data_IF_897852923384
#
_entry.id   IF_897852923384
#
_cell.length_a   1.000
_cell.length_b   1.000
_cell.length_c   1.000
_cell.angle_alpha   90.00
_cell.angle_beta   90.00
_cell.angle_gamma   90.00
#
_symmetry.space_group_name_H-M   'P 1'
#
loop_
_entity.id
_entity.type
_entity.pdbx_description
1 polymer ?
#
# COMPACT_ATOMS: atom_id res chain seq x y z
N UNK A 1 1.56 -16.87 23.21
CA UNK A 1 1.86 -17.71 22.63
C UNK A 1 1.06 -18.84 22.17
N UNK A 2 -0.18 -19.08 22.37
CA UNK A 2 -1.20 -19.81 21.92
C UNK A 2 -2.15 -19.36 21.24
N UNK A 3 -2.39 -17.89 20.90
CA UNK A 3 -2.89 -17.11 20.51
C UNK A 3 -2.99 -17.10 18.81
N UNK A 4 -1.46 -17.29 18.07
CA UNK A 4 -1.00 -17.52 17.63
C UNK A 4 -1.03 -18.80 16.62
N UNK A 5 -0.97 -19.68 17.64
CA UNK A 5 -1.03 -21.44 17.01
C UNK A 5 -3.10 -21.63 16.81
N UNK A 6 -3.64 -21.18 17.62
CA UNK A 6 -4.93 -21.05 17.45
C UNK A 6 -5.76 -20.31 16.24
N UNK A 7 -4.74 -19.09 15.96
CA UNK A 7 -5.06 -18.58 14.62
C UNK A 7 -4.27 -19.54 13.61
N UNK A 8 -3.39 -20.23 13.60
CA UNK A 8 -3.11 -21.11 12.63
C UNK A 8 -3.24 -22.49 12.50
N UNK A 9 -4.12 -22.94 13.07
CA UNK A 9 -5.10 -23.94 13.43
C UNK A 9 -6.45 -23.99 12.19
N UNK A 10 -6.83 -22.37 12.72
CA UNK A 10 -8.81 -22.27 11.47
C UNK A 10 -8.14 -22.36 10.60
N UNK A 11 -7.14 -21.49 10.17
CA UNK A 11 -6.12 -21.67 8.59
C UNK A 11 -6.20 -22.65 8.22
N UNK A 12 -6.50 -24.11 8.17
CA UNK A 12 -6.15 -25.19 7.56
C UNK A 12 -6.63 -24.95 6.34
N UNK A 13 -5.25 -25.57 5.81
CA UNK A 13 -5.26 -25.95 4.27
C UNK A 13 -5.88 -24.85 2.77
N UNK A 14 -6.88 -24.15 3.00
CA UNK A 14 -7.30 -22.93 2.25
C UNK A 14 -6.45 -22.07 2.22
N UNK A 15 -5.87 -22.13 0.92
CA UNK A 15 -5.36 -21.16 -0.14
C UNK A 15 -5.63 -19.69 0.94
N UNK A 16 -5.68 -18.39 1.38
CA UNK A 16 -6.31 -17.37 1.39
C UNK A 16 -6.84 -16.73 0.44
N UNK A 17 -8.06 -16.75 -0.04
CA UNK A 17 -8.98 -16.04 -0.55
C UNK A 17 -8.40 -15.06 -1.41
N UNK A 18 -7.84 -15.56 -2.55
CA UNK A 18 -6.90 -14.58 -3.41
C UNK A 18 -7.72 -13.16 -3.71
N UNK A 19 -8.83 -12.90 -3.36
CA UNK A 19 -9.42 -11.42 -3.41
C UNK A 19 -9.25 -10.77 -2.09
N UNK A 20 -9.40 -11.58 -1.12
CA UNK A 20 -9.13 -10.98 0.24
C UNK A 20 -7.74 -10.48 0.27
N UNK A 21 -6.12 -11.60 -0.12
CA UNK A 21 -4.73 -11.34 -0.30
C UNK A 21 -5.01 -10.19 -1.25
N UNK A 22 -5.12 -10.48 -2.63
CA UNK A 22 -4.70 -8.55 -3.09
C UNK A 22 -5.68 -8.03 -2.73
N UNK A 23 -6.83 -7.88 -1.84
CA UNK A 23 -7.73 -6.24 -0.85
C UNK A 23 -6.33 -6.21 -0.32
N UNK A 24 -5.73 -6.97 0.52
CA UNK A 24 -4.89 -6.73 1.68
C UNK A 24 -3.88 -5.98 1.25
N UNK A 25 -3.27 -6.57 0.14
CA UNK A 25 -2.01 -5.90 -0.27
C UNK A 25 -2.16 -4.66 -1.23
N UNK A 26 -2.76 -4.50 -1.61
CA UNK A 26 -3.52 -3.16 -2.49
C UNK A 26 -3.57 -2.23 -1.10
N UNK A 27 -4.13 -2.45 -0.29
CA UNK A 27 -4.60 -1.18 0.67
C UNK A 27 -3.29 -1.22 1.62
N UNK A 28 -2.42 -2.16 1.53
CA UNK A 28 -1.33 -2.08 2.42
C UNK A 28 -0.34 -1.08 1.75
N UNK A 29 -0.61 -1.35 0.07
CA UNK A 29 0.50 -0.37 -0.45
C UNK A 29 -0.12 0.93 -0.89
N UNK A 30 -1.29 1.60 -1.22
CA UNK A 30 -2.34 2.54 -1.42
C UNK A 30 -2.43 3.26 0.24
N UNK A 31 -1.92 2.76 0.89
CA UNK A 31 -2.75 3.17 2.35
C UNK A 31 -1.99 4.71 2.91
N UNK A 32 -0.90 5.32 2.32
CA UNK A 32 -0.21 6.23 2.62
C UNK A 32 0.83 7.37 1.49
N UNK A 33 -0.76 6.31 0.40
CA UNK A 33 0.01 7.30 -0.77
C UNK A 33 -0.22 8.68 -0.47
N UNK A 34 -1.14 9.25 -0.35
CA UNK A 34 -1.63 10.77 0.16
C UNK A 34 -0.30 11.48 0.58
N UNK A 35 0.65 11.02 1.55
CA UNK A 35 2.07 11.29 2.11
C UNK A 35 2.95 12.08 0.88
N UNK A 36 2.71 11.87 -0.26
CA UNK A 36 3.49 12.41 -1.23
C UNK A 36 2.61 14.25 -1.74
N UNK A 37 1.53 14.19 -1.92
CA UNK A 37 0.82 15.14 -2.01
C UNK A 37 1.06 16.12 -0.61
N UNK A 38 1.00 15.49 1.03
CA UNK A 38 0.85 16.40 1.58
C UNK A 38 1.99 17.26 2.54
N UNK A 39 2.95 16.03 2.36
CA UNK A 39 4.81 16.34 3.27
C UNK A 39 5.85 16.99 1.80
N UNK A 40 5.42 16.68 0.51
CA UNK A 40 6.31 17.08 -0.39
C UNK A 40 5.66 17.96 -1.45
N UNK A 41 7.09 18.76 -1.93
CA UNK A 41 6.78 19.64 -2.78
C UNK A 41 7.43 18.97 -4.07
N UNK A 42 7.15 18.81 -5.58
CA UNK A 42 8.28 18.42 -6.06
C UNK A 42 8.22 19.22 -7.61
N UNK A 43 10.02 19.69 -7.63
CA UNK A 43 9.94 21.06 -8.34
C UNK A 43 11.16 19.84 -9.49
N UNK A 44 10.35 20.27 -10.93
CA UNK A 44 11.08 19.77 -12.03
C UNK A 44 12.13 20.38 -12.33
N UNK A 45 13.19 19.46 -12.44
CA UNK A 45 14.31 20.82 -12.95
C UNK A 45 15.10 19.95 -14.48
N UNK A 46 15.87 20.71 -15.11
CA UNK A 46 17.00 20.88 -16.26
C UNK A 46 17.99 20.12 -15.68
N UNK A 47 19.28 19.20 -16.10
CA UNK A 47 20.34 18.58 -15.75
C UNK A 47 21.10 20.04 -14.98
N UNK A 48 21.23 20.79 -15.00
CA UNK A 48 22.21 22.35 -14.53
C UNK A 48 20.93 22.63 -13.17
N UNK A 49 19.96 21.90 -13.27
CA UNK A 49 19.15 22.47 -11.71
C UNK A 49 18.36 23.20 -12.01
N UNK A 50 18.05 24.20 -12.92
CA UNK A 50 17.22 25.23 -12.96
C UNK A 50 15.67 24.60 -13.16
N UNK A 51 15.03 25.36 -12.48
CA UNK A 51 13.71 25.25 -12.03
C UNK A 51 12.96 25.01 -13.78
N UNK A 52 12.30 24.04 -14.04
CA UNK A 52 10.83 24.08 -15.06
C UNK A 52 9.73 24.55 -14.56
N UNK A 53 9.33 23.78 -13.52
CA UNK A 53 7.96 23.74 -13.35
C UNK A 53 7.46 22.49 -12.04
N UNK A 54 6.64 23.00 -11.28
CA UNK A 54 5.96 22.58 -10.43
C UNK A 54 5.41 20.60 -10.43
N UNK A 55 5.55 20.15 -10.07
CA UNK A 55 4.85 18.72 -9.97
C UNK A 55 3.64 18.49 -9.97
N UNK A 56 2.45 18.36 -10.08
CA UNK A 56 0.82 18.39 -9.82
C UNK A 56 1.13 16.54 -10.14
N UNK A 57 0.73 16.00 -8.77
CA UNK A 57 0.37 14.04 -9.04
C UNK A 57 -1.07 14.05 -10.07
N UNK A 58 -1.86 15.41 -10.04
CA UNK A 58 -3.01 15.03 -10.52
C UNK A 58 -2.65 15.15 -12.23
N UNK A 59 -1.42 15.42 -12.67
CA UNK A 59 -1.41 15.25 -14.32
C UNK A 59 -0.36 13.90 -14.43
N UNK A 60 -0.48 12.98 -13.75
CA UNK A 60 0.32 11.63 -14.11
C UNK A 60 1.62 11.69 -13.48
N UNK A 61 2.01 10.78 -13.76
CA UNK A 61 3.80 10.01 -13.48
C UNK A 61 4.74 11.54 -13.91
N UNK A 62 6.05 11.37 -13.39
CA UNK A 62 6.66 12.55 -14.07
C UNK A 62 7.68 11.79 -15.14
N UNK A 63 7.31 10.37 -15.18
CA UNK A 63 8.37 9.98 -16.55
C UNK A 63 8.15 10.44 -17.76
N UNK A 64 7.61 11.05 -17.93
CA UNK A 64 7.08 12.33 -19.33
C UNK A 64 7.67 13.51 -18.81
N UNK A 65 8.14 14.00 -17.62
CA UNK A 65 8.37 15.50 -17.55
C UNK A 65 9.61 15.66 -17.24
N UNK A 66 10.67 15.14 -16.80
CA UNK A 66 12.06 15.36 -16.91
C UNK A 66 12.86 14.35 -16.47
N UNK A 67 14.25 14.51 -16.39
CA UNK A 67 14.96 13.43 -15.68
C UNK A 67 15.99 13.96 -14.33
N UNK A 68 15.50 15.23 -14.14
CA UNK A 68 15.86 15.58 -12.92
C UNK A 68 14.73 16.59 -12.08
N UNK A 69 14.48 16.63 -10.33
CA UNK A 69 13.84 17.20 -9.73
C UNK A 69 14.43 17.22 -8.19
N UNK A 70 13.86 18.57 -7.79
CA UNK A 70 14.38 18.75 -6.43
C UNK A 70 13.15 18.54 -5.40
N UNK A 71 13.05 17.82 -4.36
CA UNK A 71 12.14 17.77 -3.37
C UNK A 71 12.29 18.89 -2.62
N UNK A 72 11.30 18.94 -1.95
CA UNK A 72 10.96 20.11 -0.55
C UNK A 72 10.19 19.61 0.03
N UNK A 73 10.11 19.89 1.77
CA UNK A 73 9.19 19.63 2.42
C UNK A 73 8.20 20.79 2.57
N UNK A 74 6.62 19.83 2.16
CA UNK A 74 5.78 21.00 2.05
C UNK A 74 5.21 20.67 3.34
N UNK A 75 5.35 21.99 3.76
CA UNK A 75 4.08 21.97 5.68
C UNK A 75 2.68 22.76 5.60
N UNK A 76 1.62 22.06 4.29
CA UNK A 76 0.57 22.92 4.28
C UNK A 76 -0.47 21.58 5.82
N UNK A 77 -1.12 22.62 6.04
CA UNK A 77 -2.24 21.98 7.06
C UNK A 77 -3.66 21.68 6.23
N UNK A 78 -3.59 20.02 5.28
CA UNK A 78 -4.20 19.24 4.64
C UNK A 78 -5.22 17.75 5.12
N UNK A 79 -4.90 18.27 6.34
CA UNK A 79 -5.24 17.30 7.42
C UNK A 79 -6.93 17.21 6.91
N UNK A 80 -7.72 18.12 6.84
CA UNK A 80 -9.18 17.46 6.51
C UNK A 80 -9.36 16.83 4.95
N UNK A 81 -8.31 17.49 3.94
CA UNK A 81 -8.71 16.65 2.47
C UNK A 81 -7.91 15.23 2.31
N UNK A 82 -6.98 15.30 3.23
CA UNK A 82 -5.85 13.92 3.32
C UNK A 82 -6.66 12.52 2.79
N UNK A 83 -7.70 12.31 3.51
CA UNK A 83 -8.54 11.10 3.74
C UNK A 83 -8.87 10.70 2.27
N UNK A 84 -9.42 11.40 2.06
CA UNK A 84 -10.31 11.91 0.74
C UNK A 84 -9.75 11.65 -0.50
N UNK A 85 -8.61 12.18 -0.70
CA UNK A 85 -7.21 12.62 -1.27
C UNK A 85 -6.51 10.83 -1.53
N UNK A 86 -6.73 10.41 -0.42
CA UNK A 86 -5.81 9.09 -0.22
C UNK A 86 -6.98 7.80 -0.98
N UNK A 87 -8.29 8.24 -0.81
CA UNK A 87 -9.12 7.03 -1.88
C UNK A 87 -9.02 7.43 -3.46
N UNK A 88 -9.05 8.75 -3.52
CA UNK A 88 -9.19 9.17 -4.82
C UNK A 88 -8.28 8.72 -5.55
N UNK A 89 -6.79 8.98 -5.04
CA UNK A 89 -5.11 8.68 -5.55
C UNK A 89 -5.32 6.85 -6.14
N UNK A 90 -5.78 5.90 -4.26
CA UNK A 90 -5.41 4.41 -4.48
C UNK A 90 -6.18 4.35 -5.64
N UNK A 91 -7.75 4.39 -6.32
CA UNK A 91 -8.31 4.57 -7.25
C UNK A 91 -7.68 4.74 -8.66
N UNK A 92 -6.98 5.69 -8.73
CA UNK A 92 -6.65 5.94 -9.93
C UNK A 92 -5.27 5.56 -10.07
N UNK A 93 -4.54 4.99 -8.99
CA UNK A 93 -3.40 3.81 -9.43
C UNK A 93 -3.86 2.54 -9.50
N UNK A 94 -4.79 1.80 -9.35
CA UNK A 94 -5.05 1.00 -9.22
C UNK A 94 -5.56 0.50 -10.32
N UNK A 95 -5.06 -0.86 -10.58
CA UNK A 95 -5.69 -1.42 -12.01
C UNK A 95 -7.13 -1.51 -12.23
N UNK A 96 -7.73 -1.54 -13.57
CA UNK A 96 -9.40 -1.52 -13.03
C UNK A 96 -9.64 -2.96 -13.36
N UNK A 97 -8.86 -4.10 -13.72
CA UNK A 97 -9.29 -5.40 -12.85
C UNK A 97 -9.29 -5.72 -11.61
N UNK A 98 -8.24 -5.20 -11.35
CA UNK A 98 -7.90 -4.93 -9.95
C UNK A 98 -9.70 -4.30 -9.14
N UNK A 99 -9.53 -3.45 -9.57
CA UNK A 99 -10.93 -2.61 -8.78
C UNK A 99 -12.39 -3.08 -8.78
N UNK A 100 -12.58 -4.29 -10.20
CA UNK A 100 -13.26 -4.82 -11.04
C UNK A 100 -13.77 -6.28 -9.92
N UNK A 101 -12.52 -6.61 -9.30
CA UNK A 101 -12.15 -8.06 -8.37
C UNK A 101 -12.78 -7.26 -6.57
N UNK A 102 -12.29 -6.61 -6.53
CA UNK A 102 -13.10 -5.97 -4.97
C UNK A 102 -14.08 -5.55 -5.47
N UNK A 103 -15.00 -5.02 -6.16
CA UNK A 103 -16.26 -4.44 -6.51
C UNK A 103 -17.09 -5.60 -6.76
N UNK A 104 -16.95 -6.85 -6.89
CA UNK A 104 -17.23 -8.15 -6.84
C UNK A 104 -17.96 -8.98 -5.81
N UNK A 105 -17.60 -8.04 -4.37
CA UNK A 105 -17.65 -8.59 -3.06
C UNK A 105 -17.62 -6.78 -2.68
N UNK A 106 -18.76 -6.47 -2.24
CA UNK A 106 -19.27 -4.81 -1.81
C UNK A 106 -18.30 -4.85 -0.34
N UNK A 107 -18.59 -5.83 0.70
CA UNK A 107 -18.40 -6.02 1.85
C UNK A 107 -16.79 -6.29 2.14
N UNK A 108 -16.02 -6.81 1.45
CA UNK A 108 -14.97 -6.55 0.84
C UNK A 108 -14.50 -4.97 0.30
N UNK A 109 -15.04 -4.57 -0.70
CA UNK A 109 -14.97 -3.01 -0.87
C UNK A 109 -14.77 -2.10 0.49
N UNK A 110 -15.85 -2.31 0.60
CA UNK A 110 -16.10 -1.65 2.02
C UNK A 110 -15.20 -1.81 2.71
N UNK A 111 -14.75 -2.91 3.34
CA UNK A 111 -13.08 -2.95 4.35
C UNK A 111 -12.28 -2.50 3.60
N UNK A 112 -11.73 -2.56 2.30
CA UNK A 112 -10.58 -2.00 1.76
C UNK A 112 -10.87 -0.24 2.01
N UNK A 113 -12.07 0.17 1.30
CA UNK A 113 -12.14 1.62 1.70
C UNK A 113 -12.52 2.42 3.01
N UNK A 114 -12.65 1.82 3.59
CA UNK A 114 -12.79 2.28 5.34
C UNK A 114 -11.00 1.96 6.13
N UNK A 115 -10.51 1.20 5.14
CA UNK A 115 -8.80 1.30 5.34
C UNK A 115 -7.85 2.31 4.78
N UNK A 116 -8.43 2.54 3.71
CA UNK A 116 -8.10 4.13 2.97
C UNK A 116 -8.01 5.37 3.66
N UNK A 117 -9.83 5.47 4.02
CA UNK A 117 -9.88 6.20 4.68
C UNK A 117 -9.07 6.68 6.03
N UNK A 118 -9.41 5.57 6.53
CA UNK A 118 -8.70 5.05 8.12
C UNK A 118 -9.77 5.53 8.96
N UNK A 119 -10.70 4.85 8.41
CA UNK A 119 -11.94 3.76 9.64
C UNK A 119 -12.10 2.92 9.92
N UNK A 120 -11.55 2.60 11.16
CA UNK A 120 -11.15 1.36 11.94
C UNK A 120 -12.33 0.77 12.11
N UNK A 121 -13.47 1.30 12.29
CA UNK A 121 -14.87 0.75 12.35
C UNK A 121 -15.31 -0.32 11.61
N UNK A 122 -15.42 0.41 10.03
CA UNK A 122 -15.61 -0.08 9.13
C UNK A 122 -14.41 -1.24 8.11
N UNK A 123 -13.44 -1.47 8.65
CA UNK A 123 -11.98 -1.95 8.31
C UNK A 123 -12.25 -3.55 8.62
N UNK A 124 -12.81 -3.78 9.50
CA UNK A 124 -12.89 -4.85 9.84
C UNK A 124 -11.94 -5.99 9.83
N UNK A 125 -11.45 -7.12 9.42
CA UNK A 125 -10.98 -8.40 9.54
C UNK A 125 -9.40 -7.28 9.04
N UNK A 126 -9.71 -6.76 7.34
CA UNK A 126 -8.30 -5.84 6.88
C UNK A 126 -7.66 -5.27 7.57
N UNK A 127 -8.37 -4.29 8.37
CA UNK A 127 -7.91 -3.11 9.13
C UNK A 127 -7.03 -3.35 10.80
N UNK A 128 -7.77 -4.90 10.87
CA UNK A 128 -7.29 -5.56 12.56
C UNK A 128 -5.64 -5.89 11.79
N UNK A 129 -5.45 -7.15 10.55
CA UNK A 129 -4.58 -7.55 10.37
C UNK A 129 -3.03 -6.39 9.73
N UNK A 130 -3.52 -4.80 9.16
CA UNK A 130 -2.81 -4.02 8.67
C UNK A 130 -2.60 -2.99 10.00
N UNK A 131 -3.22 -3.06 11.27
CA UNK A 131 -2.97 -2.43 12.53
C UNK A 131 -1.70 -3.47 12.86
N UNK A 132 -1.87 -5.07 13.27
CA UNK A 132 -0.67 -5.49 13.84
C UNK A 132 0.43 -5.65 12.84
N UNK A 133 0.75 -5.67 11.47
CA UNK A 133 1.53 -4.93 10.50
C UNK A 133 2.47 -3.69 10.90
N UNK A 134 1.97 -2.61 11.18
CA UNK A 134 1.96 -1.49 11.75
C UNK A 134 2.95 -1.39 13.00
N UNK A 135 2.40 -1.55 13.72
CA UNK A 135 2.87 -1.84 14.99
C UNK A 135 4.28 -2.79 15.08
N UNK A 136 4.29 -3.95 14.28
CA UNK A 136 5.60 -4.77 14.38
C UNK A 136 6.65 -3.77 13.11
N UNK A 137 6.28 -3.14 12.48
CA UNK A 137 7.24 -2.50 11.76
C UNK A 137 7.63 -1.16 12.73
N UNK A 138 6.82 -0.45 13.91
CA UNK A 138 6.96 0.54 14.17
C UNK A 138 7.94 0.07 14.88
N UNK A 139 7.81 -0.75 15.82
CA UNK A 139 8.76 -1.91 16.89
C UNK A 139 9.58 -1.94 16.83
N UNK A 140 10.36 -1.69 15.52
CA UNK A 140 12.01 -2.10 14.66
C UNK A 140 12.54 -0.98 15.04
N UNK A 141 13.55 -0.82 16.22
CA UNK A 141 14.41 0.56 16.78
C UNK A 141 15.17 0.74 15.36
N UNK A 142 15.20 1.82 14.22
CA UNK A 142 16.32 2.28 13.79
C UNK A 142 16.20 2.01 11.74
N UNK A 143 15.20 2.59 11.47
CA UNK A 143 15.22 2.92 9.79
C UNK A 143 14.40 3.61 9.50
N UNK A 144 15.22 5.34 9.64
CA UNK A 144 14.23 6.25 8.59
C UNK A 144 14.74 6.06 7.31
N UNK A 145 13.22 5.82 6.26
CA UNK A 145 13.52 5.53 5.18
C UNK A 145 12.32 4.13 5.16
N UNK A 146 11.13 4.40 4.16
CA UNK A 146 9.64 3.55 4.06
C UNK A 146 10.43 2.40 3.38
N UNK A 147 10.78 1.32 4.56
CA UNK A 147 11.14 -0.18 4.07
C UNK A 147 9.08 -0.89 4.22
N UNK A 148 8.50 -1.41 2.92
CA UNK A 148 7.59 -2.36 3.30
C UNK A 148 8.12 -3.46 3.13
N UNK A 149 8.45 -3.68 3.94
CA UNK A 149 8.88 -5.97 4.35
C UNK A 149 7.46 -6.49 4.10
N UNK A 150 7.34 -6.65 2.79
CA UNK A 150 5.98 -7.55 2.56
C UNK A 150 6.59 -9.09 3.12
N UNK A 151 6.12 -8.92 4.34
CA UNK A 151 5.90 -10.86 4.63
C UNK A 151 4.66 -10.91 3.69
N UNK A 152 5.01 -11.59 2.57
CA UNK A 152 4.68 -12.74 2.11
C UNK A 152 5.77 -13.91 1.59
N UNK A 153 6.20 -13.87 2.75
CA UNK A 153 7.28 -14.72 2.57
C UNK A 153 7.77 -15.36 3.97
N UNK A 154 6.45 -16.19 4.45
CA UNK A 154 6.36 -17.45 5.66
C UNK A 154 5.26 -18.20 5.37
N UNK A 155 5.55 -18.81 4.54
CA UNK A 155 4.78 -20.76 4.16
C UNK A 155 4.31 -21.17 3.27
N UNK A 156 5.57 -20.64 2.17
CA UNK A 156 5.21 -21.64 0.51
C UNK A 156 6.59 -22.06 0.46
N UNK A 157 7.37 -23.04 1.00
CA UNK A 157 7.76 -23.89 0.74
C UNK A 157 8.92 -23.93 -0.72
N UNK A 158 10.02 -23.06 -0.31
CA UNK A 158 10.61 -22.85 -2.02
C UNK A 158 11.61 -24.58 -1.99
N UNK A 159 11.36 -25.03 -1.26
CA UNK A 159 12.17 -26.61 -1.71
C UNK A 159 11.84 -27.67 -2.58
N UNK A 160 10.26 -27.60 -2.95
CA UNK A 160 9.82 -28.62 -4.03
C UNK A 160 9.70 -28.10 -5.37
N UNK A 161 10.10 -26.84 -6.03
CA UNK A 161 10.72 -26.61 -7.33
C UNK A 161 12.15 -26.53 -7.96
N UNK A 162 12.92 -27.37 -7.17
CA UNK A 162 14.44 -27.67 -7.49
C UNK A 162 14.52 -29.64 -8.02
N UNK A 163 13.35 -29.85 -7.55
CA UNK A 163 13.16 -31.88 -8.13
C UNK A 163 12.44 -32.14 -8.96
N UNK A 164 12.10 -31.64 -9.92
CA UNK A 164 11.72 -32.25 -11.49
C UNK A 164 11.96 -31.17 -12.19
N UNK A 165 12.83 -31.18 -13.88
CA UNK A 165 13.06 -32.62 -13.94
C UNK A 165 13.98 -32.54 -14.88
N UNK A 166 15.42 -33.39 -15.81
CA UNK A 166 14.74 -34.62 -16.54
C UNK A 166 16.23 -36.07 -16.11
N UNK A 167 14.85 -37.28 -16.62
CA UNK A 167 15.69 -37.90 -17.41
C UNK A 167 14.08 -38.96 -17.72
#
# INVERSE_FOLDING_TARGET
>A
MAALQQYQSEIGEQSPDPKFTYALFSAALLLDVRQILVDKQIMISDAQGRFIKEWSPFDGAMLSMGNHYKIRRYDRPVAYVSRQLNVLFATKLMPKLGLSWLAANLDLLNMWLAVLVGDEAGAGSLGRILALTKLKINARPGSGGFTVCLLVSASMNLQRLQQARPL
#
